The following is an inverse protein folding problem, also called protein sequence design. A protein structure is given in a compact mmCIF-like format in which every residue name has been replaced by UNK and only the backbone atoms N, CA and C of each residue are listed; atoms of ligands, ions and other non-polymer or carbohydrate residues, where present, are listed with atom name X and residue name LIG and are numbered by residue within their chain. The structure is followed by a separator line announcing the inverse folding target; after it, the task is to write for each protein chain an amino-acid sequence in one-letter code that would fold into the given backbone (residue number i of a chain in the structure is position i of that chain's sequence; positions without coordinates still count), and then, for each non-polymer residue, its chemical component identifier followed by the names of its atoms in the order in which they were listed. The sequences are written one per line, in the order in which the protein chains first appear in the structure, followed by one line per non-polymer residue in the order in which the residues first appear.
data_IF_322827079042
#
_entry.id   IF_322827079042
#
_cell.length_a   1.000
_cell.length_b   1.000
_cell.length_c   1.000
_cell.angle_alpha   90.00
_cell.angle_beta   90.00
_cell.angle_gamma   90.00
#
_symmetry.space_group_name_H-M   'P 1'
#
loop_
_entity.id
_entity.type
_entity.pdbx_description
1 polymer ?
#
# COMPACT_ATOMS: atom_id res chain seq x y z
N UNK A 1 1.05 -14.94 14.12
CA UNK A 1 2.30 -15.34 14.07
C UNK A 1 2.89 -13.79 14.89
N UNK A 2 3.82 -14.10 15.75
CA UNK A 2 4.73 -13.20 16.18
C UNK A 2 5.46 -12.94 14.95
N UNK A 3 6.16 -11.77 14.66
CA UNK A 3 6.60 -11.30 13.21
C UNK A 3 8.31 -10.99 14.19
N UNK A 4 9.59 -11.83 13.54
CA UNK A 4 10.79 -11.61 13.62
C UNK A 4 11.33 -10.24 14.06
N UNK A 5 12.19 -10.28 14.92
CA UNK A 5 13.13 -8.97 15.76
C UNK A 5 13.81 -8.02 15.31
N UNK A 6 13.61 -7.26 14.87
CA UNK A 6 14.94 -6.15 14.78
C UNK A 6 15.23 -5.35 15.90
N UNK A 7 16.49 -4.82 16.01
CA UNK A 7 18.01 -4.28 16.96
C UNK A 7 17.24 -3.18 17.59
N UNK A 8 17.59 -3.52 19.05
CA UNK A 8 18.14 -2.54 20.26
C UNK A 8 17.93 -1.25 19.74
N UNK A 9 17.63 -0.37 20.17
CA UNK A 9 17.71 0.85 20.86
C UNK A 9 17.40 1.53 22.47
N UNK A 10 18.54 1.53 23.08
CA UNK A 10 18.48 2.11 24.25
C UNK A 10 18.02 2.93 25.19
N UNK A 11 16.78 2.74 25.69
CA UNK A 11 16.32 3.19 27.31
C UNK A 11 15.52 4.22 26.95
N UNK A 12 14.33 4.46 27.56
CA UNK A 12 13.24 5.27 27.59
C UNK A 12 12.15 4.10 28.33
N UNK A 13 11.32 4.92 29.56
CA UNK A 13 10.03 4.53 30.55
C UNK A 13 9.20 5.05 29.58
N UNK A 14 7.79 4.28 29.69
CA UNK A 14 6.40 4.18 29.66
C UNK A 14 6.26 5.63 29.51
N UNK A 15 6.49 6.53 30.77
CA UNK A 15 6.19 7.75 31.06
C UNK A 15 7.02 8.63 30.25
N UNK A 16 7.77 8.92 29.36
CA UNK A 16 8.31 9.18 28.51
C UNK A 16 8.29 9.45 27.16
N UNK A 17 7.14 7.95 26.99
CA UNK A 17 6.71 7.97 25.55
C UNK A 17 5.06 7.89 25.43
N UNK A 18 4.55 8.49 27.01
CA UNK A 18 3.02 8.60 26.64
C UNK A 18 2.76 10.34 26.68
N UNK A 19 1.71 10.65 25.50
CA UNK A 19 1.52 11.81 25.60
C UNK A 19 1.89 12.40 23.92
N UNK A 20 2.05 11.40 22.58
CA UNK A 20 2.58 11.81 21.44
C UNK A 20 1.59 11.52 20.66
N UNK A 21 1.03 11.99 19.56
CA UNK A 21 -0.17 11.89 18.88
C UNK A 21 0.63 12.53 16.99
N UNK A 22 -0.26 11.19 16.27
CA UNK A 22 0.50 11.58 14.74
C UNK A 22 -0.53 11.19 14.15
N UNK A 23 -0.65 12.05 12.74
CA UNK A 23 -1.53 11.21 11.80
C UNK A 23 -0.42 10.70 10.91
N UNK A 24 -0.77 9.42 10.25
CA UNK A 24 0.23 8.37 9.91
C UNK A 24 -0.61 7.75 8.84
N UNK A 25 0.02 7.74 7.57
CA UNK A 25 -0.11 6.68 6.52
C UNK A 25 1.15 5.90 5.77
N UNK A 26 2.58 6.55 6.22
CA UNK A 26 3.67 6.53 6.21
C UNK A 26 4.51 4.60 5.68
N UNK A 27 4.14 4.07 4.61
CA UNK A 27 5.06 2.67 4.41
C UNK A 27 5.10 2.85 2.99
N UNK A 28 6.36 1.75 3.39
CA UNK A 28 7.46 1.35 2.15
C UNK A 28 7.35 -0.03 2.08
N UNK A 29 7.34 -0.20 1.18
CA UNK A 29 8.57 -1.79 0.21
C UNK A 29 9.68 -1.67 0.00
N UNK A 30 10.23 -2.89 0.68
CA UNK A 30 11.98 -2.88 0.47
C UNK A 30 12.35 -3.92 0.67
N UNK A 31 12.77 -4.14 -0.51
CA UNK A 31 13.44 -5.30 -1.09
C UNK A 31 14.57 -5.40 -0.69
N UNK A 32 15.69 -6.72 -0.54
CA UNK A 32 16.97 -6.68 -0.36
C UNK A 32 17.36 -8.23 -1.41
N UNK A 33 18.32 -8.08 -2.40
CA UNK A 33 18.86 -9.09 -3.00
C UNK A 33 20.04 -9.48 -2.56
N UNK A 34 20.77 -10.81 -3.04
CA UNK A 34 22.02 -11.16 -2.95
C UNK A 34 22.71 -10.94 -3.35
N UNK A 35 22.49 -10.54 -5.35
CA UNK A 35 23.13 -9.98 -6.06
C UNK A 35 22.63 -8.88 -6.83
N UNK A 36 23.40 -7.97 -7.78
CA UNK A 36 22.79 -7.01 -8.27
C UNK A 36 21.84 -6.73 -9.24
N UNK A 37 20.24 -6.41 -8.85
CA UNK A 37 18.90 -7.29 -9.64
C UNK A 37 19.00 -5.25 -10.37
N UNK A 38 17.89 -5.79 -11.60
CA UNK A 38 16.73 -4.51 -12.15
C UNK A 38 15.66 -4.86 -11.56
N UNK A 39 14.45 -4.31 -10.68
CA UNK A 39 13.72 -4.70 -10.37
C UNK A 39 12.59 -4.32 -11.16
N UNK A 40 11.37 -4.33 -11.85
CA UNK A 40 10.44 -4.11 -12.68
C UNK A 40 8.95 -3.00 -11.93
N UNK A 41 9.54 -2.29 -11.98
CA UNK A 41 8.46 -0.98 -11.14
C UNK A 41 7.06 -0.78 -12.27
N UNK A 42 6.30 -1.44 -11.22
CA UNK A 42 4.61 -2.20 -11.60
C UNK A 42 3.97 -0.54 -11.18
N UNK A 43 4.58 0.38 -10.21
CA UNK A 43 3.51 1.20 -9.67
C UNK A 43 3.88 2.86 -10.40
N UNK A 44 5.10 3.19 -10.93
CA UNK A 44 5.55 4.12 -11.84
C UNK A 44 4.85 3.76 -13.63
N UNK A 45 5.31 5.20 -14.53
CA UNK A 45 4.69 5.60 -15.65
C UNK A 45 6.17 4.23 -16.22
N UNK A 46 5.46 3.90 -17.15
CA UNK A 46 6.36 2.97 -18.18
C UNK A 46 7.01 3.89 -19.17
N UNK A 47 7.91 3.26 -20.10
CA UNK A 47 9.14 4.06 -21.02
C UNK A 47 8.22 4.01 -22.27
N UNK A 48 7.84 4.67 -22.66
CA UNK A 48 6.68 4.63 -24.18
C UNK A 48 5.17 4.50 -24.14
N UNK A 49 4.19 4.21 -24.77
CA UNK A 49 3.22 4.62 -24.71
C UNK A 49 2.76 2.87 -25.62
N UNK A 50 1.33 2.56 -25.14
CA UNK A 50 0.11 2.15 -26.84
C UNK A 50 -0.97 3.28 -26.33
N UNK A 51 -0.71 3.43 -28.03
CA UNK A 51 -1.32 4.74 -28.17
C UNK A 51 -2.84 4.61 -28.72
N UNK A 52 -3.65 5.50 -28.80
CA UNK A 52 -5.10 4.93 -28.97
C UNK A 52 -5.10 6.15 -30.45
N UNK A 53 -6.01 5.82 -31.12
CA UNK A 53 -6.67 7.07 -32.18
C UNK A 53 -7.66 6.64 -32.89
N UNK A 54 -8.52 7.40 -33.76
CA UNK A 54 -9.38 7.32 -34.29
C UNK A 54 -11.15 8.23 -33.33
N UNK A 55 -12.19 7.07 -33.18
CA UNK A 55 -12.92 7.70 -32.35
C UNK A 55 -12.80 8.03 -30.72
N UNK A 56 -11.69 7.77 -30.12
CA UNK A 56 -10.92 8.14 -28.89
C UNK A 56 -9.72 8.60 -29.11
N UNK A 57 -9.21 9.79 -28.74
CA UNK A 57 -7.51 9.40 -28.82
C UNK A 57 -6.85 9.54 -27.47
N UNK A 58 -5.28 8.92 -27.25
CA UNK A 58 -4.50 9.20 -25.80
C UNK A 58 -4.06 8.17 -25.94
N UNK A 59 -3.18 8.36 -24.65
CA UNK A 59 -1.93 7.04 -24.42
C UNK A 59 -1.82 6.68 -23.25
N UNK A 60 -2.05 4.96 -22.99
CA UNK A 60 -1.94 4.41 -22.40
C UNK A 60 -0.31 4.56 -21.74
N UNK A 61 0.21 4.17 -20.81
CA UNK A 61 1.55 4.52 -20.25
C UNK A 61 2.26 3.97 -18.77
N UNK A 62 0.96 3.20 -18.23
CA UNK A 62 0.77 2.12 -17.00
C UNK A 62 0.66 1.10 -17.65
N UNK A 63 1.50 -0.13 -16.77
CA UNK A 63 1.36 -1.53 -17.32
C UNK A 63 1.33 -1.97 -15.85
N UNK A 64 0.36 -3.50 -15.97
CA UNK A 64 0.71 -4.40 -14.88
C UNK A 64 0.84 -5.20 -15.64
N UNK A 65 1.11 -6.83 -15.06
CA UNK A 65 1.25 -7.93 -16.05
C UNK A 65 2.20 -8.65 -15.55
N UNK A 66 2.04 -10.02 -15.92
CA UNK A 66 3.03 -11.18 -15.48
C UNK A 66 3.16 -12.05 -16.26
N UNK A 67 4.57 -12.54 -16.68
CA UNK A 67 4.61 -13.77 -17.40
C UNK A 67 5.26 -15.37 -16.93
N UNK A 68 4.52 -16.25 -17.25
CA UNK A 68 5.14 -17.10 -16.70
C UNK A 68 5.91 -18.03 -18.07
N UNK A 69 7.22 -17.84 -17.31
CA UNK A 69 8.37 -18.18 -18.12
C UNK A 69 8.18 -20.05 -18.94
N UNK A 70 7.80 -20.82 -17.77
CA UNK A 70 7.17 -22.34 -18.10
C UNK A 70 6.42 -22.53 -18.92
N UNK A 71 5.60 -21.85 -18.96
CA UNK A 71 4.36 -22.14 -19.62
C UNK A 71 3.61 -21.49 -20.54
N UNK A 72 4.31 -20.11 -21.23
CA UNK A 72 4.81 -18.64 -21.80
C UNK A 72 2.71 -18.43 -21.57
N UNK A 73 2.13 -18.43 -20.68
CA UNK A 73 0.79 -17.94 -20.33
C UNK A 73 1.54 -16.35 -20.08
N UNK A 74 0.28 -15.28 -20.44
CA UNK A 74 0.58 -14.06 -19.83
C UNK A 74 -0.72 -13.00 -19.39
N UNK A 75 -0.62 -12.22 -18.82
CA UNK A 75 -1.74 -11.44 -18.44
C UNK A 75 -1.05 -9.92 -18.60
N UNK A 76 -1.68 -8.76 -19.71
CA UNK A 76 -1.22 -7.92 -19.81
C UNK A 76 -2.29 -6.46 -19.46
N UNK A 77 -2.38 -5.79 -18.24
CA UNK A 77 -3.08 -4.25 -18.17
C UNK A 77 -2.69 -3.17 -18.72
N UNK A 78 -2.79 -2.68 -19.36
CA UNK A 78 -2.76 -1.19 -19.59
C UNK A 78 -3.77 -0.01 -19.43
N UNK A 79 -3.31 0.89 -18.75
CA UNK A 79 -4.02 2.31 -18.95
C UNK A 79 -3.26 3.48 -18.76
N UNK A 80 -4.28 4.73 -19.33
CA UNK A 80 -3.33 6.20 -18.91
C UNK A 80 -3.68 6.44 -17.55
N UNK A 81 -3.99 5.99 -16.47
CA UNK A 81 -4.30 6.19 -15.20
C UNK A 81 -3.50 5.53 -14.58
N UNK A 82 -2.98 6.56 -12.92
CA UNK A 82 -1.66 5.69 -12.38
C UNK A 82 -2.82 4.64 -11.24
N UNK A 83 -2.29 3.48 -11.19
CA UNK A 83 -3.08 2.54 -10.27
C UNK A 83 -3.59 2.85 -9.07
N UNK A 84 -2.79 4.13 -8.40
CA UNK A 84 -3.14 4.88 -7.26
C UNK A 84 -4.30 5.18 -7.12
N UNK A 85 -4.20 6.43 -8.32
CA UNK A 85 -5.58 7.37 -8.93
C UNK A 85 -6.94 6.58 -9.44
N UNK A 86 -6.97 4.94 -9.57
CA UNK A 86 -7.91 4.09 -9.87
C UNK A 86 -8.80 3.69 -8.88
N UNK A 87 -7.67 4.39 -7.46
CA UNK A 87 -9.06 3.98 -6.59
C UNK A 87 -9.57 5.30 -5.88
N UNK A 88 -9.10 6.63 -6.07
CA UNK A 88 -9.10 7.84 -5.81
C UNK A 88 -11.14 8.01 -6.04
N UNK A 89 -11.22 7.20 -6.96
CA UNK A 89 -12.61 7.66 -7.43
C UNK A 89 -12.57 8.71 -8.83
N UNK A 90 -13.66 8.95 -9.14
CA UNK A 90 -13.83 9.57 -10.29
C UNK A 90 -13.66 10.96 -9.44
N UNK A 91 -12.24 12.00 -9.28
CA UNK A 91 -12.08 13.38 -9.05
C UNK A 91 -11.13 13.67 -9.93
N UNK A 92 -11.69 14.47 -10.97
CA UNK A 92 -11.37 15.81 -11.84
C UNK A 92 -10.40 15.96 -12.49
N UNK A 93 -9.80 14.67 -13.17
CA UNK A 93 -9.54 14.28 -14.75
C UNK A 93 -10.52 14.14 -15.76
N UNK A 94 -10.77 15.47 -16.33
CA UNK A 94 -11.88 15.41 -17.78
C UNK A 94 -11.06 14.21 -18.54
N UNK A 95 -10.02 13.55 -18.63
CA UNK A 95 -9.50 13.04 -19.60
C UNK A 95 -10.26 11.43 -19.64
N UNK A 96 -10.74 10.95 -20.59
CA UNK A 96 -11.16 9.65 -20.95
C UNK A 96 -10.15 8.54 -20.30
N UNK A 97 -11.06 7.92 -19.55
CA UNK A 97 -10.21 6.30 -19.21
C UNK A 97 -10.42 5.55 -19.67
N UNK A 98 -8.93 5.15 -20.20
CA UNK A 98 -8.37 4.06 -21.37
C UNK A 98 -7.76 2.56 -20.82
N UNK A 99 -8.55 1.52 -20.86
CA UNK A 99 -8.22 0.44 -20.28
C UNK A 99 -8.28 -0.35 -21.08
N UNK A 100 -6.63 -1.33 -21.66
CA UNK A 100 -6.40 -2.26 -22.08
C UNK A 100 -5.67 -3.71 -21.52
N UNK A 101 -6.61 -4.92 -21.31
CA UNK A 101 -6.23 -6.07 -20.71
C UNK A 101 -6.15 -7.17 -21.75
N UNK A 102 -5.05 -7.78 -21.91
CA UNK A 102 -4.50 -8.82 -22.95
C UNK A 102 -4.34 -10.14 -22.19
N UNK A 103 -4.89 -11.14 -22.80
CA UNK A 103 -4.54 -12.48 -22.25
C UNK A 103 -4.21 -13.44 -23.12
N UNK A 104 -3.00 -14.10 -22.31
CA UNK A 104 -2.90 -15.13 -23.15
C UNK A 104 -2.38 -16.56 -22.48
N UNK A 105 -3.71 -17.24 -22.21
CA UNK A 105 -3.70 -18.62 -21.51
C UNK A 105 -3.82 -19.90 -22.64
N UNK A 106 -2.22 -20.21 -22.22
CA UNK A 106 -2.16 -21.87 -23.18
C UNK A 106 -3.13 -22.25 -22.24
N UNK A 107 -4.50 -22.71 -23.06
CA UNK A 107 -5.26 -23.48 -22.74
C UNK A 107 -5.06 -25.13 -22.90
N UNK A 108 -5.49 -25.17 -21.32
CA UNK A 108 -5.12 -26.68 -20.93
C UNK A 108 -5.56 -26.92 -19.53
N UNK A 109 -4.54 -26.21 -18.93
CA UNK A 109 -5.51 -26.00 -17.40
C UNK A 109 -6.46 -25.01 -17.35
N UNK A 110 -7.83 -25.17 -16.72
CA UNK A 110 -8.83 -24.24 -16.22
C UNK A 110 -7.52 -24.04 -14.77
N UNK A 111 -7.12 -23.15 -15.13
CA UNK A 111 -6.63 -21.59 -13.73
C UNK A 111 -8.42 -21.54 -13.02
N UNK A 112 -8.59 -22.27 -12.23
CA UNK A 112 -10.06 -22.77 -11.37
C UNK A 112 -11.00 -20.99 -11.45
N UNK A 113 -11.32 -21.02 -11.56
CA UNK A 113 -11.89 -19.40 -11.63
C UNK A 113 -11.49 -18.83 -9.99
N UNK A 114 -10.92 -17.96 -9.68
CA UNK A 114 -10.75 -17.52 -7.78
C UNK A 114 -11.97 -17.17 -7.59
N UNK A 115 -12.74 -16.85 -8.89
CA UNK A 115 -14.03 -16.31 -8.35
C UNK A 115 -15.25 -16.60 -9.19
N UNK A 116 -15.53 -17.90 -9.17
CA UNK A 116 -16.65 -18.69 -8.91
C UNK A 116 -18.07 -17.76 -9.81
N UNK A 117 -17.29 -17.91 -11.21
CA UNK A 117 -18.88 -17.64 -12.16
C UNK A 117 -20.42 -17.22 -12.25
N UNK A 118 -20.19 -16.11 -11.00
CA UNK A 118 -21.29 -15.16 -10.53
C UNK A 118 -21.22 -13.56 -10.40
N UNK A 119 -19.70 -13.36 -10.38
CA UNK A 119 -19.37 -11.77 -10.66
C UNK A 119 -20.14 -10.80 -11.82
N UNK A 120 -19.93 -11.49 -13.03
CA UNK A 120 -20.87 -10.92 -14.14
C UNK A 120 -19.75 -10.06 -14.63
N UNK A 121 -18.65 -9.82 -14.23
CA UNK A 121 -17.82 -9.28 -15.09
C UNK A 121 -17.05 -10.09 -15.98
N UNK A 122 -16.34 -9.61 -17.52
CA UNK A 122 -15.77 -10.04 -18.62
C UNK A 122 -15.17 -11.29 -18.18
N UNK A 123 -15.14 -12.17 -19.03
CA UNK A 123 -14.51 -13.52 -18.77
C UNK A 123 -12.99 -13.00 -18.93
N UNK A 124 -12.19 -13.71 -17.57
CA UNK A 124 -10.76 -13.38 -18.07
C UNK A 124 -10.22 -14.35 -18.99
N UNK A 125 -10.53 -14.73 -19.94
CA UNK A 125 -10.09 -15.31 -21.17
C UNK A 125 -10.24 -14.55 -22.65
N UNK A 126 -10.63 -13.48 -22.37
CA UNK A 126 -10.69 -12.76 -23.65
C UNK A 126 -9.89 -11.18 -23.66
N UNK A 127 -9.79 -10.93 -24.88
CA UNK A 127 -8.61 -9.66 -24.71
C UNK A 127 -10.10 -8.33 -24.57
N UNK A 128 -9.57 -7.01 -24.09
CA UNK A 128 -10.47 -6.14 -23.95
C UNK A 128 -9.84 -4.53 -23.58
N UNK A 129 -10.77 -4.03 -25.01
CA UNK A 129 -10.06 -2.58 -24.66
C UNK A 129 -11.98 -1.62 -24.20
N UNK A 130 -11.44 -1.16 -23.06
CA UNK A 130 -12.48 -0.16 -22.35
C UNK A 130 -11.72 1.54 -22.75
N UNK A 131 -13.22 2.36 -23.21
CA UNK A 131 -12.75 3.74 -22.87
C UNK A 131 -13.79 4.27 -22.38
N UNK A 132 -13.87 5.04 -20.88
CA UNK A 132 -15.21 5.98 -20.65
C UNK A 132 -14.72 7.56 -20.18
N UNK A 133 -15.47 7.95 -20.48
CA UNK A 133 -15.37 9.53 -20.26
C UNK A 133 -16.62 10.01 -19.18
N UNK A 134 -16.01 11.00 -18.92
CA UNK A 134 -17.51 11.62 -18.08
C UNK A 134 -18.62 12.28 -19.02
N UNK A 135 -18.38 13.03 -19.92
CA UNK A 135 -19.39 13.26 -20.70
C UNK A 135 -20.20 12.22 -21.66
N UNK A 136 -19.98 11.19 -20.92
CA UNK A 136 -20.76 9.98 -21.62
C UNK A 136 -20.61 9.06 -22.80
N UNK A 137 -19.18 9.53 -22.80
CA UNK A 137 -18.19 8.80 -24.02
C UNK A 137 -17.99 7.28 -23.50
N UNK A 138 -18.29 6.43 -24.52
CA UNK A 138 -17.88 5.02 -23.75
C UNK A 138 -17.92 3.83 -25.32
N UNK A 139 -16.47 3.40 -25.45
CA UNK A 139 -16.04 2.12 -26.29
C UNK A 139 -16.00 1.17 -25.28
N UNK A 140 -16.14 0.47 -25.98
CA UNK A 140 -15.69 -1.44 -24.92
C UNK A 140 -15.62 -2.21 -26.78
N UNK A 141 -14.74 -2.80 -26.80
CA UNK A 141 -14.51 -3.90 -27.87
C UNK A 141 -13.98 -5.26 -27.09
N UNK A 142 -14.38 -6.05 -27.29
CA UNK A 142 -13.87 -7.73 -26.58
C UNK A 142 -13.83 -8.51 -28.12
N UNK A 143 -12.34 -8.12 -28.46
CA UNK A 143 -12.13 -9.45 -29.59
C UNK A 143 -10.80 -9.43 -30.20
N UNK A 144 -9.87 -10.53 -30.24
CA UNK A 144 -8.61 -10.92 -30.10
C UNK A 144 -7.76 -9.76 -30.71
N UNK A 145 -6.83 -9.79 -29.84
CA UNK A 145 -5.90 -8.66 -29.95
C UNK A 145 -4.08 -9.28 -29.93
N UNK A 146 -3.92 -8.93 -31.24
CA UNK A 146 -2.36 -9.69 -31.17
C UNK A 146 -1.24 -8.61 -30.83
N UNK A 147 -0.55 -9.10 -30.01
CA UNK A 147 0.88 -8.67 -29.07
C UNK A 147 1.85 -9.77 -28.94
N UNK A 148 2.82 -8.62 -28.43
CA UNK A 148 4.07 -9.75 -27.72
C UNK A 148 4.19 -9.08 -26.20
N UNK A 149 4.35 -9.60 -25.00
CA UNK A 149 5.21 -9.51 -23.84
C UNK A 149 6.09 -10.32 -23.66
N UNK A 150 6.85 -9.64 -23.40
CA UNK A 150 7.96 -10.58 -23.11
C UNK A 150 8.47 -10.86 -21.10
N UNK A 151 7.33 -10.11 -20.61
CA UNK A 151 7.95 -9.61 -18.90
C UNK A 151 8.05 -8.45 -18.58
N UNK A 152 8.26 -7.50 -19.53
CA UNK A 152 9.14 -6.28 -19.02
C UNK A 152 8.52 -4.87 -20.08
N UNK A 153 8.11 -6.03 -21.23
CA UNK A 153 7.79 -5.09 -22.53
C UNK A 153 6.55 -5.55 -23.73
N UNK A 154 5.77 -5.19 -23.44
CA UNK A 154 4.22 -5.33 -23.98
C UNK A 154 4.71 -4.21 -25.84
N UNK A 155 4.28 -5.45 -26.42
CA UNK A 155 4.13 -4.34 -28.20
C UNK A 155 3.05 -4.44 -28.72
N UNK A 156 2.14 -3.83 -29.52
CA UNK A 156 1.48 -4.02 -29.78
C UNK A 156 1.23 -3.76 -31.27
N UNK A 157 1.10 -4.31 -32.04
CA UNK A 157 1.15 -3.92 -33.70
C UNK A 157 0.41 -2.98 -33.86
N UNK A 158 -0.11 -2.38 -34.89
CA UNK A 158 -0.74 -1.24 -35.23
C UNK A 158 -1.92 -2.26 -35.84
N UNK A 159 -2.86 -2.17 -34.66
CA UNK A 159 -4.72 -2.83 -35.23
C UNK A 159 -5.78 -2.24 -35.02
N UNK A 160 -6.40 -2.48 -35.49
CA UNK A 160 -8.37 -1.39 -35.83
C UNK A 160 -8.89 -2.46 -34.63
N UNK A 161 -9.53 -1.58 -33.88
CA UNK A 161 -11.11 -2.01 -32.66
C UNK A 161 -12.19 -1.82 -33.09
N UNK A 162 -13.47 -2.21 -32.89
CA UNK A 162 -14.36 -2.41 -33.31
C UNK A 162 -15.35 -2.43 -32.59
N UNK A 163 -16.29 -1.62 -31.57
CA UNK A 163 -17.00 -1.64 -30.87
C UNK A 163 -18.09 -2.16 -31.61
N UNK A 164 -19.60 -2.38 -30.40
CA UNK A 164 -20.88 -3.08 -30.98
C UNK A 164 -21.74 -1.86 -31.77
N UNK A 165 -21.15 -0.44 -31.63
CA UNK A 165 -21.83 0.16 -32.34
C UNK A 165 -21.03 0.66 -34.18
N UNK A 166 -20.20 -0.46 -34.25
CA UNK A 166 -19.77 -0.43 -35.87
C UNK A 166 -18.83 0.98 -35.40
N UNK A 167 -18.42 1.98 -34.70
CA UNK A 167 -17.47 2.74 -34.21
C UNK A 167 -15.99 1.96 -34.13
N UNK A 168 -15.11 2.89 -34.81
CA UNK A 168 -13.48 2.20 -35.15
C UNK A 168 -12.55 3.66 -34.35
N UNK A 169 -11.60 2.56 -33.61
CA UNK A 169 -9.85 3.00 -33.32
C UNK A 169 -9.10 2.25 -33.76
N UNK A 170 -7.81 2.88 -33.56
CA UNK A 170 -6.37 1.98 -33.86
C UNK A 170 -5.98 2.00 -32.77
N UNK A 171 -5.32 1.01 -32.11
CA UNK A 171 -4.64 1.23 -31.08
C UNK A 171 -3.07 0.60 -31.64
N UNK A 172 -1.71 0.66 -30.88
CA UNK A 172 -0.83 0.08 -31.26
C UNK A 172 0.65 0.78 -30.51
N UNK A 173 1.52 0.21 -30.55
CA UNK A 173 3.09 1.22 -29.44
C UNK A 173 3.71 -0.09 -28.98
N UNK A 174 4.34 0.04 -28.08
CA UNK A 174 5.48 -0.13 -27.52
C UNK A 174 5.62 0.29 -26.13
N UNK A 175 5.30 -0.44 -25.18
CA UNK A 175 5.41 -0.33 -23.44
C UNK A 175 6.04 -0.86 -22.98
N UNK A 176 7.25 -0.20 -22.11
CA UNK A 176 8.27 -1.38 -21.15
C UNK A 176 8.18 -0.55 -19.64
N UNK A 177 8.41 -1.30 -18.61
CA UNK A 177 8.44 -1.35 -17.38
C UNK A 177 9.96 -0.63 -17.21
N UNK A 178 9.37 0.44 -16.20
CA UNK A 178 10.51 1.51 -15.60
C UNK A 178 11.10 0.53 -14.82
N UNK A 179 12.68 0.77 -14.61
CA UNK A 179 13.38 -0.71 -13.42
C UNK A 179 14.16 0.62 -12.75
N UNK A 180 14.19 0.24 -11.34
CA UNK A 180 15.00 0.25 -10.17
C UNK A 180 15.69 -0.50 -9.81
N UNK A 181 17.00 -0.09 -10.00
CA UNK A 181 18.52 -0.69 -9.93
C UNK A 181 18.52 -1.22 -8.05
N UNK A 182 18.47 -2.61 -8.03
CA UNK A 182 18.57 -3.33 -6.64
C UNK A 182 20.00 -3.56 -6.30
N UNK A 183 21.03 -2.89 -5.36
CA UNK A 183 22.10 -3.53 -5.46
C UNK A 183 22.35 -4.34 -4.21
N UNK A 184 22.93 -5.34 -4.52
CA UNK A 184 23.47 -6.64 -4.10
C UNK A 184 23.86 -5.80 -1.96
N UNK A 185 22.78 -7.08 -1.46
CA UNK A 185 23.14 -6.56 0.01
C UNK A 185 22.67 -5.13 0.61
N UNK A 186 21.40 -5.02 -0.39
CA UNK A 186 21.01 -3.49 0.62
C UNK A 186 19.54 -3.26 0.20
N UNK A 187 19.04 -3.09 1.02
CA UNK A 187 17.53 -2.72 1.30
C UNK A 187 17.03 -1.82 0.57
N UNK A 188 16.58 -1.73 -0.45
CA UNK A 188 16.38 -0.37 -1.75
C UNK A 188 14.52 -0.91 -1.47
N UNK A 189 14.14 0.64 -1.50
CA UNK A 189 12.81 1.16 -1.14
C UNK A 189 12.36 1.10 -2.77
N UNK A 190 11.30 0.08 -2.96
CA UNK A 190 10.50 -0.04 -4.57
C UNK A 190 9.37 0.48 -4.22
N UNK A 191 8.66 0.73 -3.38
CA UNK A 191 7.37 1.31 -2.97
C UNK A 191 7.42 2.33 -2.01
N UNK A 192 6.84 3.31 -1.95
CA UNK A 192 5.89 3.91 -0.79
C UNK A 192 4.60 4.97 -1.03
N UNK A 193 4.29 4.99 0.25
CA UNK A 193 3.24 6.11 0.69
C UNK A 193 3.63 7.07 1.61
N UNK A 194 3.44 8.33 0.79
CA UNK A 194 4.01 9.58 1.74
C UNK A 194 2.88 10.13 2.31
N UNK A 195 1.68 10.03 2.35
CA UNK A 195 0.47 10.99 2.47
C UNK A 195 0.15 10.81 3.45
N UNK A 196 -1.05 11.67 4.01
CA UNK A 196 -1.40 12.01 5.06
C UNK A 196 -3.27 10.94 5.32
N UNK A 197 -3.23 10.79 4.27
CA UNK A 197 -5.03 10.16 4.20
C UNK A 197 -4.85 9.08 3.22
N UNK A 198 -5.07 7.87 3.40
CA UNK A 198 -5.82 6.90 2.66
C UNK A 198 -7.48 7.13 1.89
N UNK A 199 -7.22 6.55 0.51
CA UNK A 199 -9.16 6.51 -0.64
C UNK A 199 -9.45 5.99 0.53
N UNK A 200 -9.10 4.40 0.88
CA UNK A 200 -10.22 3.39 1.68
C UNK A 200 -10.76 3.71 3.28
N UNK A 201 -9.77 4.39 3.84
CA UNK A 201 -9.71 4.70 5.87
C UNK A 201 -9.87 5.99 5.62
N UNK A 202 -9.60 6.63 4.92
CA UNK A 202 -9.52 8.47 5.09
C UNK A 202 -8.23 8.78 5.99
N UNK A 203 -8.17 9.80 6.99
CA UNK A 203 -7.13 10.35 7.90
C UNK A 203 -6.88 9.17 9.26
N UNK A 204 -5.89 8.93 9.76
CA UNK A 204 -5.67 7.68 10.89
C UNK A 204 -4.66 8.59 11.16
N UNK A 205 -5.36 8.83 12.69
CA UNK A 205 -4.42 9.27 13.86
C UNK A 205 -4.18 8.25 15.36
N UNK A 206 -2.85 8.25 15.34
CA UNK A 206 -2.47 7.22 16.96
C UNK A 206 -1.42 8.04 17.59
N UNK A 207 -2.70 7.84 19.07
CA UNK A 207 -2.36 8.60 20.39
C UNK A 207 -2.00 7.35 21.44
N UNK A 208 -0.62 7.72 21.64
CA UNK A 208 0.15 6.97 23.20
C UNK A 208 0.07 7.79 24.61
N UNK A 209 -1.05 7.43 25.14
CA UNK A 209 -1.34 7.75 26.29
C UNK A 209 -0.64 6.91 27.73
N UNK A 210 -0.29 7.76 28.70
CA UNK A 210 0.33 7.56 30.13
C UNK A 210 -0.02 6.32 30.74
N UNK A 211 -1.24 5.58 30.37
CA UNK A 211 -2.24 5.05 31.06
C UNK A 211 -2.36 3.45 30.87
N UNK A 212 -1.08 3.62 29.48
CA UNK A 212 -1.12 2.35 28.68
C UNK A 212 -1.40 2.19 27.63
N UNK A 213 -2.78 3.08 27.57
CA UNK A 213 -3.95 3.07 26.17
C UNK A 213 -3.00 3.47 24.81
N UNK A 214 -2.74 2.63 23.81
CA UNK A 214 -2.82 3.04 22.33
C UNK A 214 -4.10 3.09 21.80
N UNK A 215 -4.48 4.49 21.19
CA UNK A 215 -5.93 4.63 20.79
C UNK A 215 -5.98 5.22 19.46
N UNK A 216 -6.16 4.46 18.16
CA UNK A 216 -6.25 4.68 17.32
C UNK A 216 -7.22 5.01 16.29
N UNK A 217 -7.61 6.37 15.82
CA UNK A 217 -8.38 6.88 15.11
C UNK A 217 -8.63 7.39 13.65
N UNK A 218 -9.89 7.07 13.44
CA UNK A 218 -10.36 6.52 11.74
C UNK A 218 -11.02 7.58 11.52
N UNK A 219 -10.65 8.04 10.55
CA UNK A 219 -12.03 9.34 9.37
C UNK A 219 -11.66 9.62 7.77
N UNK A 220 -12.85 8.80 7.72
CA UNK A 220 -13.45 9.08 6.57
C UNK A 220 -14.44 9.78 5.71
N UNK A 221 -14.37 10.47 4.51
CA UNK A 221 -15.54 10.01 4.11
C UNK A 221 -15.85 9.76 2.99
N UNK A 222 -17.21 9.14 2.68
CA UNK A 222 -18.20 8.48 1.51
C UNK A 222 -19.30 9.42 1.45
N UNK A 223 -19.01 9.60 -0.37
CA UNK A 223 -19.75 10.45 -1.25
C UNK A 223 -21.04 9.93 -1.41
N UNK A 224 -22.09 10.12 -0.73
CA UNK A 224 -23.26 10.08 -0.96
C UNK A 224 -24.10 10.19 -1.99
N UNK A 225 -23.66 9.85 -3.62
CA UNK A 225 -24.52 11.04 -4.77
C UNK A 225 -23.88 12.04 -5.61
N UNK A 226 -24.59 12.67 -6.43
CA UNK A 226 -24.29 13.37 -7.60
C UNK A 226 -24.15 14.95 -7.13
N UNK A 227 -24.89 15.30 -5.43
CA UNK A 227 -25.40 16.34 -5.41
C UNK A 227 -24.30 17.12 -4.27
N UNK A 228 -22.94 16.44 -3.92
CA UNK A 228 -21.77 16.39 -3.18
C UNK A 228 -21.66 16.97 -1.67
N UNK A 229 -22.72 15.58 -1.20
CA UNK A 229 -22.75 15.81 0.54
C UNK A 229 -21.62 14.74 0.36
N UNK A 230 -20.94 15.10 1.77
CA UNK A 230 -19.59 13.75 2.15
C UNK A 230 -20.11 13.49 3.91
N UNK A 231 -20.54 12.07 3.71
CA UNK A 231 -20.86 11.72 5.84
C UNK A 231 -19.38 11.58 5.82
N UNK A 232 -19.06 12.10 7.15
CA UNK A 232 -17.35 12.15 8.00
C UNK A 232 -18.00 10.69 8.98
N UNK A 233 -17.67 10.04 9.14
CA UNK A 233 -17.17 9.24 10.03
C UNK A 233 -16.19 9.16 10.57
N UNK A 234 -16.15 8.86 11.55
CA UNK A 234 -15.28 8.78 12.74
C UNK A 234 -15.19 7.28 13.70
N UNK A 235 -14.26 6.35 13.60
CA UNK A 235 -14.00 5.46 14.22
C UNK A 235 -13.12 5.24 14.99
N UNK A 236 -12.67 4.11 16.17
CA UNK A 236 -11.59 4.31 16.85
C UNK A 236 -11.59 2.53 17.58
N UNK A 237 -10.22 2.73 17.86
CA UNK A 237 -9.70 1.28 18.29
C UNK A 237 -9.02 1.65 19.49
N UNK A 238 -9.21 0.56 20.17
CA UNK A 238 -7.98 0.94 21.83
C UNK A 238 -7.54 -0.45 22.09
N UNK A 239 -6.24 -0.55 22.11
CA UNK A 239 -4.73 -1.24 22.40
C UNK A 239 -4.48 -0.91 23.01
N UNK A 240 -3.77 -2.01 24.15
CA UNK A 240 -2.75 -1.87 25.26
C UNK A 240 -1.73 -1.50 24.88
N UNK A 241 -0.81 -1.23 25.33
CA UNK A 241 0.47 -1.44 25.13
C UNK A 241 1.72 -1.01 26.22
N UNK A 242 2.76 -1.77 26.11
CA UNK A 242 3.74 -1.92 27.27
C UNK A 242 5.25 -1.83 26.54
N UNK A 243 6.08 -1.91 27.21
CA UNK A 243 8.02 -1.40 27.11
C UNK A 243 7.79 -3.25 27.05
N UNK A 244 8.27 -3.58 26.07
CA UNK A 244 8.98 -5.18 26.16
C UNK A 244 10.86 -4.93 25.54
N UNK A 245 11.79 -5.52 26.35
CA UNK A 245 13.39 -4.94 26.28
C UNK A 245 13.02 -3.06 25.64
N UNK A 246 13.72 -3.68 24.57
CA UNK A 246 13.62 -2.17 23.62
C UNK A 246 12.99 -1.85 22.62
N UNK A 247 11.53 -2.49 23.14
CA UNK A 247 10.50 -2.54 21.64
C UNK A 247 9.31 -1.76 22.49
N UNK A 248 8.23 -1.13 21.89
CA UNK A 248 7.00 -0.87 22.18
C UNK A 248 5.85 -1.68 21.59
N UNK A 249 5.19 -2.72 22.70
CA UNK A 249 4.77 -3.89 21.91
C UNK A 249 3.07 -3.35 21.97
N UNK A 250 2.47 -3.00 21.11
CA UNK A 250 1.36 -3.01 20.97
C UNK A 250 0.13 -3.80 21.05
N UNK A 251 -1.04 -4.60 21.98
CA UNK A 251 -1.75 -5.77 22.06
C UNK A 251 -2.95 -4.88 21.85
N UNK A 252 -3.86 -5.39 20.58
CA UNK A 252 -4.83 -5.30 20.36
C UNK A 252 -6.07 -6.95 20.77
N UNK A 253 -7.33 -6.36 21.23
CA UNK A 253 -7.68 -7.62 21.70
C UNK A 253 -8.98 -7.13 20.60
N UNK A 254 -9.59 -8.18 19.71
CA UNK A 254 -10.72 -8.08 19.49
C UNK A 254 -11.77 -9.26 20.09
N UNK A 255 -12.85 -8.87 20.68
CA UNK A 255 -14.10 -9.57 20.54
C UNK A 255 -14.73 -10.02 19.89
N UNK A 256 -14.65 -10.88 19.29
CA UNK A 256 -15.49 -11.26 18.02
C UNK A 256 -16.67 -12.27 18.10
N UNK A 257 -18.01 -12.15 17.98
CA UNK A 257 -18.90 -12.31 18.01
C UNK A 257 -19.54 -12.98 16.27
N UNK A 258 -19.50 -14.24 16.46
CA UNK A 258 -20.01 -14.99 15.36
C UNK A 258 -21.25 -15.73 15.44
N UNK A 259 -22.06 -15.11 14.86
CA UNK A 259 -23.29 -15.97 14.85
C UNK A 259 -22.95 -16.71 13.59
N UNK A 260 -22.75 -18.29 13.51
CA UNK A 260 -22.74 -18.82 12.86
C UNK A 260 -21.41 -19.66 12.67
N UNK A 261 -20.77 -20.82 13.19
CA UNK A 261 -19.74 -21.89 13.01
C UNK A 261 -20.50 -22.63 12.26
N UNK A 262 -20.61 -22.81 10.98
CA UNK A 262 -21.48 -23.53 10.33
C UNK A 262 -21.71 -24.55 10.38
N UNK A 263 -22.43 -25.67 11.00
CA UNK A 263 -22.72 -26.94 11.02
C UNK A 263 -23.27 -27.69 12.00
N UNK A 264 -22.59 -26.68 13.11
CA UNK A 264 -23.32 -27.24 15.08
C UNK A 264 -23.55 -26.20 15.61
N UNK A 265 -24.59 -26.64 16.63
CA UNK A 265 -24.89 -25.78 17.79
C UNK A 265 -23.52 -25.67 18.97
N UNK A 266 -22.91 -24.48 18.44
CA UNK A 266 -22.21 -23.90 19.33
C UNK A 266 -22.10 -22.23 19.42
N UNK A 267 -22.06 -21.81 20.32
CA UNK A 267 -21.58 -19.49 20.56
C UNK A 267 -20.01 -19.91 20.70
N UNK A 268 -19.41 -19.62 19.47
CA UNK A 268 -18.47 -19.78 19.46
C UNK A 268 -17.82 -18.10 20.36
N UNK A 269 -17.16 -18.05 21.13
CA UNK A 269 -16.52 -17.07 21.48
C UNK A 269 -14.88 -16.82 21.69
N UNK A 270 -14.19 -16.06 21.18
CA UNK A 270 -12.91 -15.53 20.91
C UNK A 270 -12.53 -14.64 21.17
N UNK A 271 -11.32 -14.40 21.76
CA UNK A 271 -10.76 -13.20 22.37
C UNK A 271 -9.43 -13.16 21.28
N UNK A 272 -9.63 -12.71 19.55
CA UNK A 272 -8.33 -12.52 18.81
C UNK A 272 -7.31 -11.14 19.64
N UNK A 273 -5.46 -12.04 19.88
CA UNK A 273 -4.86 -11.21 20.38
C UNK A 273 -4.16 -11.22 19.15
N UNK A 274 -3.80 -9.75 19.12
CA UNK A 274 -2.90 -9.36 17.56
C UNK A 274 -1.89 -8.55 18.44
N UNK A 275 -0.59 -8.75 18.12
CA UNK A 275 1.00 -8.03 18.43
C UNK A 275 1.11 -7.58 17.65
N UNK A 276 1.67 -6.11 17.90
CA UNK A 276 2.42 -5.52 17.03
C UNK A 276 3.74 -5.15 17.73
N UNK A 277 5.03 -4.80 17.37
CA UNK A 277 6.61 -4.56 18.02
C UNK A 277 6.72 -3.45 17.08
N UNK A 278 6.74 -2.45 17.45
CA UNK A 278 8.09 -1.57 17.20
C UNK A 278 9.33 -1.05 17.45
N UNK A 279 10.43 -0.94 16.82
CA UNK A 279 11.59 -0.28 17.34
C UNK A 279 11.29 1.43 17.96
N UNK A 280 12.06 1.68 18.54
CA UNK A 280 11.60 3.19 18.42
C UNK A 280 13.32 3.82 18.69
N UNK A 281 13.61 5.28 18.22
CA UNK A 281 14.00 6.08 18.58
C UNK A 281 13.30 8.03 19.04
N UNK A 282 14.05 8.46 19.93
CA UNK A 282 13.82 9.53 20.60
C UNK A 282 14.61 10.75 19.73
N UNK A 283 14.37 11.46 18.93
CA UNK A 283 15.43 12.59 17.82
C UNK A 283 15.13 14.05 18.74
N UNK A 284 15.75 14.65 19.13
CA UNK A 284 14.96 16.29 19.64
C UNK A 284 13.96 16.16 20.05
N UNK A 285 13.00 15.49 20.91
CA UNK A 285 12.25 14.80 21.35
C UNK A 285 10.70 15.29 20.53
N UNK A 286 11.40 14.46 19.37
CA UNK A 286 9.66 13.88 18.26
C UNK A 286 10.16 12.14 18.79
N UNK A 287 9.38 11.12 18.41
CA UNK A 287 9.26 10.12 18.76
C UNK A 287 9.20 9.74 17.16
N UNK A 288 10.03 8.21 16.57
CA UNK A 288 9.92 7.58 15.82
C UNK A 288 10.05 6.15 16.27
N UNK A 289 8.77 5.62 15.17
CA UNK A 289 8.20 4.33 15.38
C UNK A 289 8.40 3.27 14.10
N UNK A 290 9.57 2.44 14.12
CA UNK A 290 9.77 1.31 12.89
C UNK A 290 9.07 -0.15 13.29
N UNK A 291 7.92 -0.40 12.00
CA UNK A 291 7.39 -1.52 12.07
C UNK A 291 8.37 -2.56 10.77
N UNK A 292 8.47 -3.36 11.01
CA UNK A 292 8.65 -4.04 9.70
C UNK A 292 8.07 -5.41 9.47
N UNK A 293 7.24 -6.12 8.26
CA UNK A 293 6.66 -6.98 8.29
C UNK A 293 7.35 -7.88 7.29
N UNK A 294 7.42 -8.47 6.90
CA UNK A 294 8.17 -9.73 6.50
C UNK A 294 6.78 -10.33 6.05
N UNK A 295 6.40 -9.62 4.23
CA UNK A 295 5.34 -10.31 3.23
C UNK A 295 5.30 -11.93 3.33
N UNK A 296 6.66 -12.70 3.02
CA UNK A 296 6.87 -13.96 2.83
C UNK A 296 6.81 -14.86 4.02
N UNK A 297 6.96 -14.12 5.12
CA UNK A 297 6.23 -14.91 6.98
C UNK A 297 7.20 -16.03 6.80
N UNK A 298 7.61 -16.62 7.93
CA UNK A 298 8.73 -17.94 7.91
C UNK A 298 7.86 -19.36 7.15
N UNK A 299 6.98 -19.80 7.09
CA UNK A 299 6.06 -20.76 6.90
C UNK A 299 6.27 -21.09 5.49
N UNK A 300 6.22 -20.07 4.61
CA UNK A 300 5.92 -20.25 3.16
C UNK A 300 7.18 -19.59 2.32
N UNK A 301 7.80 -18.74 3.16
CA UNK A 301 9.17 -18.26 2.90
C UNK A 301 9.63 -18.50 1.11
N UNK A 302 9.76 -19.48 0.92
CA UNK A 302 10.92 -19.84 -0.22
C UNK A 302 9.93 -19.58 -1.12
N UNK A 303 8.76 -20.44 -1.22
CA UNK A 303 7.48 -20.18 -2.56
C UNK A 303 7.47 -18.87 -2.36
N UNK A 304 7.39 -18.25 -1.40
CA UNK A 304 6.83 -16.56 -1.69
C UNK A 304 7.61 -15.73 -2.62
N UNK A 305 8.84 -16.09 -2.22
CA UNK A 305 10.09 -15.56 -2.73
C UNK A 305 9.80 -15.63 -4.35
N UNK A 306 10.58 -16.85 -4.53
CA UNK A 306 10.52 -17.74 -5.89
C UNK A 306 9.37 -17.21 -6.83
N UNK A 307 8.11 -16.67 -6.70
CA UNK A 307 6.77 -16.52 -7.39
C UNK A 307 6.88 -14.69 -7.37
N UNK A 308 7.79 -14.12 -6.07
CA UNK A 308 8.15 -12.78 -6.21
C UNK A 308 9.03 -12.22 -7.13
N UNK A 309 9.80 -13.00 -7.28
CA UNK A 309 10.99 -13.04 -8.26
C UNK A 309 10.79 -13.33 -9.48
N UNK A 310 9.41 -13.97 -10.12
CA UNK A 310 9.00 -14.39 -11.22
C UNK A 310 8.52 -13.10 -11.41
N UNK A 311 7.10 -12.21 -10.96
CA UNK A 311 6.64 -11.16 -11.09
C UNK A 311 7.55 -10.62 -11.46
N UNK A 312 8.67 -10.05 -10.55
CA UNK A 312 9.54 -8.83 -11.00
C UNK A 312 10.30 -8.53 -10.85
N UNK A 313 10.67 -10.15 -12.49
CA UNK A 313 11.93 -10.23 -13.18
C UNK A 313 12.99 -10.42 -12.56
N UNK A 314 13.32 -10.37 -11.40
CA UNK A 314 14.40 -10.91 -10.79
C UNK A 314 15.07 -12.10 -11.46
N UNK A 315 16.70 -12.49 -11.00
CA UNK A 315 17.11 -13.63 -11.21
C UNK A 315 16.90 -14.79 -9.89
N UNK A 316 16.34 -16.05 -10.41
CA UNK A 316 16.19 -16.98 -9.63
C UNK A 316 17.14 -17.01 -8.35
N UNK A 317 16.26 -17.09 -6.58
CA UNK A 317 17.11 -17.52 -5.89
C UNK A 317 18.23 -15.87 -5.40
N UNK A 318 17.73 -14.84 -6.51
CA UNK A 318 18.40 -13.61 -5.73
C UNK A 318 17.91 -12.61 -4.73
N UNK A 319 16.28 -13.03 -4.51
CA UNK A 319 15.58 -12.56 -3.79
C UNK A 319 15.48 -12.74 -2.03
N UNK A 320 16.23 -12.03 -1.19
CA UNK A 320 16.82 -12.14 0.04
C UNK A 320 15.38 -12.33 1.41
N UNK A 321 14.96 -10.89 0.99
CA UNK A 321 13.89 -10.19 1.88
C UNK A 321 13.33 -9.49 1.25
N UNK A 322 11.61 -9.66 1.08
CA UNK A 322 11.16 -8.91 1.13
C UNK A 322 10.06 -7.83 2.20
N UNK A 323 9.85 -7.00 2.65
CA UNK A 323 9.52 -6.83 3.46
C UNK A 323 8.25 -4.92 3.47
N UNK A 324 7.04 -5.32 4.38
CA UNK A 324 6.86 -3.50 4.31
C UNK A 324 7.21 -2.71 5.46
N UNK A 325 8.05 -2.15 5.11
CA UNK A 325 8.20 -0.54 6.50
C UNK A 325 7.40 0.16 7.13
N UNK A 326 7.18 0.30 8.42
CA UNK A 326 5.65 1.31 8.61
C UNK A 326 6.45 2.48 9.46
N UNK A 327 6.91 3.31 9.32
CA UNK A 327 7.90 4.86 9.69
C UNK A 327 6.75 5.47 10.18
N UNK A 328 6.72 5.53 11.39
CA UNK A 328 5.77 6.37 12.32
C UNK A 328 6.40 7.76 13.34
N UNK A 329 6.66 9.05 12.73
CA UNK A 329 7.11 9.89 13.15
C UNK A 329 6.19 10.93 14.19
N UNK A 330 6.06 10.44 15.53
CA UNK A 330 5.16 11.95 16.18
C UNK A 330 6.01 12.86 16.80
N UNK A 331 4.95 13.92 16.25
CA UNK A 331 5.79 15.47 16.91
C UNK A 331 4.83 15.15 18.32
N UNK A 332 5.63 16.10 18.59
CA UNK A 332 4.73 16.03 20.82
C UNK A 332 3.48 17.24 20.72
N UNK A 333 2.68 16.98 20.72
CA UNK A 333 1.62 17.66 21.01
C UNK A 333 1.58 18.40 21.94
N UNK A 334 2.16 19.90 22.45
CA UNK A 334 2.62 20.11 23.71
C UNK A 334 1.44 20.38 24.83
N UNK A 335 1.53 19.48 25.41
CA UNK A 335 0.13 19.51 26.59
C UNK A 335 0.79 21.11 27.45
N UNK A 336 -0.18 21.56 27.08
CA UNK A 336 0.03 22.96 28.04
C UNK A 336 -0.15 22.85 29.27
N UNK A 337 -0.92 21.93 30.30
CA UNK A 337 -1.24 21.55 31.41
C UNK A 337 0.06 21.06 31.48
N UNK A 338 0.93 19.90 31.33
CA UNK A 338 2.50 20.08 31.66
C UNK A 338 3.93 21.03 31.49
N UNK A 339 3.43 21.76 30.46
CA UNK A 339 4.70 22.57 30.88
C UNK A 339 4.58 23.68 31.80
N UNK A 340 2.86 24.41 32.31
CA UNK A 340 2.88 24.60 33.81
C UNK A 340 3.70 23.98 34.57
N UNK A 341 3.39 22.74 35.15
CA UNK A 341 3.92 21.49 36.02
C UNK A 341 5.38 21.40 36.11
N UNK A 342 5.98 21.72 34.90
CA UNK A 342 7.69 21.40 34.86
C UNK A 342 7.99 22.94 34.57
N UNK A 343 7.27 23.91 34.25
CA UNK A 343 7.97 25.17 34.16
C UNK A 343 7.72 26.25 35.69
N UNK A 344 7.10 25.74 36.83
CA UNK A 344 7.02 26.32 38.10
C UNK A 344 8.03 25.90 39.07
N UNK A 345 8.52 24.50 38.76
CA UNK A 345 9.51 23.83 39.56
C UNK A 345 11.27 24.79 38.98
N UNK A 346 10.94 24.92 37.94
CA UNK A 346 12.48 25.69 37.41
C UNK A 346 12.14 27.22 37.33
N UNK A 347 11.25 27.68 37.72
CA UNK A 347 11.05 29.12 38.44
C UNK A 347 11.43 29.26 39.77
N UNK A 348 10.81 28.31 40.40
CA UNK A 348 11.30 28.28 42.18
C UNK A 348 12.81 27.66 42.07
N UNK A 349 13.52 27.43 41.16
CA UNK A 349 15.09 26.80 41.52
C UNK A 349 15.64 27.87 40.79
N UNK A 350 15.39 28.85 39.58
CA UNK A 350 16.30 30.39 39.50
C UNK A 350 15.81 31.15 40.11
N UNK A 351 14.78 31.38 40.93
CA UNK A 351 14.48 32.21 42.14
C UNK A 351 15.38 32.20 43.39
N UNK A 352 16.23 30.74 43.15
CA UNK A 352 17.02 30.55 44.90
C UNK A 352 18.39 30.53 44.50
N UNK A 353 18.57 30.95 43.30
CA UNK A 353 20.36 31.40 43.35
C UNK A 353 20.06 32.66 43.50
N UNK A 354 21.37 33.35 44.76
CA UNK A 354 21.74 34.63 44.46
C UNK A 354 22.52 35.23 43.51
N UNK A 355 21.94 36.29 42.60
CA UNK A 355 22.77 37.29 41.63
C UNK A 355 24.28 37.22 42.16
N UNK A 356 24.92 36.60 41.46
CA UNK A 356 26.46 36.63 41.58
C UNK A 356 26.63 37.96 41.23
N UNK A 357 27.06 38.80 41.98
CA UNK A 357 27.71 40.22 41.93
C UNK A 357 29.09 40.36 41.66
N UNK A 358 29.16 40.61 40.14
CA UNK A 358 30.49 41.38 39.60
C UNK A 358 30.97 42.17 40.74
N UNK A 359 32.14 41.93 41.57
CA UNK A 359 32.93 42.93 42.45
C UNK A 359 33.93 43.42 41.32
N UNK A 360 34.04 44.19 41.13
CA UNK A 360 34.90 45.71 40.27
C UNK A 360 36.26 45.16 40.03
#
# INVERSE_FOLDING_TARGET
MPQSLNRVSVGASADQLGGYSLNAWNYSLMVTTNTDQKFVDQMSEGIGAISVSGYINGDMTYMQGWKDEDFGSSHVYVSNYNWFSMFEGPNQDSETFLGLNLNNYNGGENMGDPFDSDSGFYGYDDDHFSAYGTDGLYFDAVQQIEYTFDGRSLTVPTQELTDFQDSTLTIGGTLSYSMIDVPANIPTKIMGYDGDISSDYGSWEIHIKEDGSWVEVFRFEEPQDQDGWTNVFVDSTVAEWEMKDDQIVVTYKYDDFWPDAGGGPGIGQGTWIYQVAYTYEVINGNLKLLNEFNMCGDEFERFCLEMLENEYQLDRGSLEEIKMVWELEFTKTPNLRKMRLYSEPMRKALARHPLYKIQK
#
